data_IF_611824987185
#
_entry.id   IF_611824987185
#
_cell.length_a   1.000
_cell.length_b   1.000
_cell.length_c   1.000
_cell.angle_alpha   90.00
_cell.angle_beta   90.00
_cell.angle_gamma   90.00
#
_symmetry.space_group_name_H-M   'P 1'
#
loop_
_entity.id
_entity.type
_entity.pdbx_description
1 polymer ?
#
# COMPACT_ATOMS: atom_id res chain seq x y z
N UNK A 1 -8.67 -31.39 -8.88
CA UNK A 1 -10.12 -30.54 -9.04
C UNK A 1 -10.88 -29.19 -8.24
N UNK A 2 -10.34 -28.11 -8.98
CA UNK A 2 -10.26 -26.91 -7.91
C UNK A 2 -12.43 -26.66 -7.98
N UNK A 3 -13.53 -27.24 -7.54
CA UNK A 3 -14.01 -26.97 -7.00
C UNK A 3 -14.33 -25.59 -6.88
N UNK A 4 -14.98 -24.78 -7.61
CA UNK A 4 -15.10 -23.11 -6.96
C UNK A 4 -16.77 -23.42 -5.91
N UNK A 5 -15.85 -23.50 -4.36
CA UNK A 5 -16.48 -23.76 -3.42
C UNK A 5 -17.41 -22.18 -3.09
N UNK A 6 -18.31 -21.95 -3.20
CA UNK A 6 -18.72 -20.61 -2.58
C UNK A 6 -18.32 -19.73 -1.72
N UNK A 7 -17.87 -18.80 -2.06
CA UNK A 7 -16.93 -17.69 -0.84
C UNK A 7 -18.22 -17.87 0.53
N UNK A 8 -17.67 -18.41 1.38
CA UNK A 8 -18.69 -19.36 2.74
C UNK A 8 -17.99 -18.11 3.68
N UNK A 9 -18.30 -16.98 4.11
CA UNK A 9 -17.33 -16.14 5.37
C UNK A 9 -17.75 -16.96 6.41
N UNK A 10 -16.03 -17.10 6.30
CA UNK A 10 -15.69 -17.93 7.98
C UNK A 10 -16.04 -17.04 9.01
N UNK A 11 -16.53 -17.13 9.78
CA UNK A 11 -17.15 -16.63 11.22
C UNK A 11 -16.21 -17.43 12.26
N UNK A 12 -14.91 -17.07 12.28
CA UNK A 12 -14.08 -17.66 13.68
C UNK A 12 -14.52 -17.96 14.78
N UNK A 13 -14.45 -18.83 15.91
CA UNK A 13 -15.02 -18.63 17.21
C UNK A 13 -13.99 -17.71 17.98
N UNK A 14 -14.54 -17.01 18.68
CA UNK A 14 -13.45 -15.83 19.81
C UNK A 14 -12.76 -16.88 20.51
N UNK A 15 -12.96 -18.29 20.58
CA UNK A 15 -12.13 -18.91 21.60
C UNK A 15 -10.23 -19.76 20.86
N UNK A 16 -10.88 -19.16 19.36
CA UNK A 16 -9.69 -19.55 18.47
C UNK A 16 -8.34 -18.62 18.66
N UNK A 17 -7.70 -19.29 18.67
CA UNK A 17 -5.73 -18.90 18.95
C UNK A 17 -4.97 -18.61 17.93
N UNK A 18 -4.34 -17.66 17.50
CA UNK A 18 -3.38 -18.17 16.58
C UNK A 18 -2.38 -18.76 16.88
N UNK A 19 -2.02 -19.76 16.06
CA UNK A 19 -0.79 -20.36 16.28
C UNK A 19 0.77 -19.46 16.14
N UNK A 20 1.79 -19.56 17.50
CA UNK A 20 2.84 -19.20 17.56
C UNK A 20 3.63 -20.63 17.44
N UNK A 21 4.46 -20.46 16.61
CA UNK A 21 5.54 -21.51 16.25
C UNK A 21 6.76 -21.14 17.04
N UNK A 22 7.45 -21.68 17.78
CA UNK A 22 8.81 -21.51 18.90
C UNK A 22 9.95 -22.65 17.92
N UNK A 23 10.76 -21.58 17.92
CA UNK A 23 12.26 -22.82 17.34
C UNK A 23 13.43 -22.05 18.08
N UNK A 24 14.40 -22.93 18.54
CA UNK A 24 15.72 -21.98 18.73
C UNK A 24 16.62 -22.29 17.90
N UNK A 25 16.98 -21.57 17.15
CA UNK A 25 18.36 -21.69 16.42
C UNK A 25 19.42 -22.06 16.85
N UNK A 26 20.45 -23.00 16.23
CA UNK A 26 21.69 -23.18 16.84
C UNK A 26 22.72 -22.31 15.97
N UNK A 27 22.30 -21.66 15.26
CA UNK A 27 23.30 -20.30 14.48
C UNK A 27 22.66 -19.24 13.76
N UNK A 28 22.90 -18.08 14.14
CA UNK A 28 22.11 -16.92 13.95
C UNK A 28 22.27 -17.04 12.56
N UNK A 29 23.22 -17.29 11.67
CA UNK A 29 23.11 -17.17 10.15
C UNK A 29 21.66 -17.85 9.96
N UNK A 30 21.23 -18.39 10.49
CA UNK A 30 19.94 -19.23 10.44
C UNK A 30 18.48 -18.55 9.87
N UNK A 31 18.73 -17.16 10.19
CA UNK A 31 17.47 -16.12 10.99
C UNK A 31 16.82 -16.02 8.99
N UNK A 32 17.65 -15.59 8.20
CA UNK A 32 17.35 -15.14 7.02
C UNK A 32 17.15 -16.44 6.15
N UNK A 33 17.61 -17.57 6.19
CA UNK A 33 17.27 -18.78 5.76
C UNK A 33 15.55 -19.39 6.08
N UNK A 34 15.33 -19.35 7.56
CA UNK A 34 13.63 -19.14 8.16
C UNK A 34 13.06 -18.41 7.71
N UNK A 35 13.11 -16.90 7.90
CA UNK A 35 12.84 -16.02 6.62
C UNK A 35 12.11 -16.13 5.24
N UNK A 36 13.60 -16.47 4.86
CA UNK A 36 13.30 -17.16 2.77
C UNK A 36 12.30 -18.60 2.98
N UNK A 37 12.51 -19.59 3.95
CA UNK A 37 11.24 -20.89 3.83
C UNK A 37 9.90 -20.26 4.32
N UNK A 38 9.85 -19.14 5.15
CA UNK A 38 8.91 -19.01 5.58
C UNK A 38 7.59 -18.18 4.34
N UNK A 39 8.78 -17.05 3.94
CA UNK A 39 8.20 -16.40 2.33
C UNK A 39 7.89 -17.49 1.72
N UNK A 40 8.30 -18.74 1.12
CA UNK A 40 8.17 -19.10 -0.11
C UNK A 40 6.89 -19.96 0.14
N UNK A 41 6.21 -20.06 1.74
CA UNK A 41 4.84 -20.97 2.07
C UNK A 41 3.57 -20.15 1.55
N UNK A 42 3.13 -20.71 0.67
CA UNK A 42 1.77 -20.39 0.33
C UNK A 42 0.80 -19.93 1.66
N UNK A 43 -0.35 -19.10 1.41
CA UNK A 43 -1.72 -19.28 2.29
C UNK A 43 -2.54 -19.58 1.24
N UNK A 44 -3.76 -20.65 1.77
CA UNK A 44 -4.67 -20.90 0.60
C UNK A 44 -6.02 -19.86 1.09
N UNK A 45 -5.91 -19.20 0.19
CA UNK A 45 -6.95 -17.81 0.63
C UNK A 45 -8.04 -17.89 1.47
N UNK A 46 -8.86 -19.26 1.25
CA UNK A 46 -10.03 -19.66 2.00
C UNK A 46 -9.64 -20.56 3.44
N UNK A 47 -8.38 -20.88 3.69
CA UNK A 47 -8.41 -21.40 4.82
C UNK A 47 -7.64 -20.39 5.90
N UNK A 48 -8.27 -20.59 7.07
CA UNK A 48 -7.67 -20.02 8.20
C UNK A 48 -6.44 -21.14 8.45
N UNK A 49 -5.42 -20.58 8.99
CA UNK A 49 -5.06 -19.25 9.13
C UNK A 49 -4.10 -18.46 8.01
N UNK A 50 -4.63 -16.70 7.97
CA UNK A 50 -3.93 -16.24 6.59
C UNK A 50 -2.61 -15.19 7.69
N UNK A 51 -2.63 -16.09 8.74
CA UNK A 51 -1.38 -15.09 9.15
C UNK A 51 -1.02 -16.02 10.11
N UNK A 52 0.46 -15.90 10.48
CA UNK A 52 1.28 -16.85 10.99
C UNK A 52 2.17 -16.00 11.69
N UNK A 53 2.73 -16.78 12.99
CA UNK A 53 3.37 -16.63 13.61
C UNK A 53 4.88 -16.95 14.26
N UNK A 54 5.72 -16.45 14.01
CA UNK A 54 6.71 -17.75 14.61
C UNK A 54 7.86 -16.86 15.09
N UNK A 55 8.64 -17.78 16.57
CA UNK A 55 9.79 -16.93 17.34
C UNK A 55 10.64 -17.70 17.30
N UNK A 56 11.95 -16.83 16.58
CA UNK A 56 12.96 -17.86 16.47
C UNK A 56 13.81 -17.12 17.72
N UNK A 57 14.21 -18.00 18.71
CA UNK A 57 15.12 -17.22 19.74
C UNK A 57 16.88 -17.92 19.10
N UNK A 58 17.85 -16.87 18.71
CA UNK A 58 18.79 -16.42 18.55
C UNK A 58 19.86 -16.74 19.44
N UNK A 59 19.59 -16.52 20.79
CA UNK A 59 20.53 -16.20 21.92
C UNK A 59 19.74 -16.15 23.09
N UNK A 60 19.57 -16.53 24.41
CA UNK A 60 19.13 -16.30 25.18
C UNK A 60 18.11 -15.20 25.89
N UNK A 61 18.71 -14.00 25.13
CA UNK A 61 18.35 -12.56 25.41
C UNK A 61 17.78 -12.11 24.23
N UNK A 62 18.11 -12.89 22.57
CA UNK A 62 17.45 -12.42 21.37
C UNK A 62 16.60 -13.12 21.09
N UNK A 63 15.55 -12.69 20.07
CA UNK A 63 14.96 -13.04 19.61
C UNK A 63 14.08 -12.26 18.02
N UNK A 64 13.81 -13.15 17.42
CA UNK A 64 13.24 -12.66 16.07
C UNK A 64 11.81 -13.16 15.99
N UNK A 65 10.43 -12.36 16.03
CA UNK A 65 9.47 -12.48 15.77
C UNK A 65 9.49 -12.25 13.94
N UNK A 66 8.75 -13.32 13.56
CA UNK A 66 8.64 -13.73 11.59
C UNK A 66 6.87 -13.48 11.94
N UNK A 67 6.38 -12.32 11.57
CA UNK A 67 4.96 -12.18 11.20
C UNK A 67 4.85 -12.19 9.38
N UNK A 68 4.03 -13.34 9.54
CA UNK A 68 3.95 -13.67 7.56
C UNK A 68 2.11 -13.98 7.26
N UNK A 69 1.87 -12.87 6.79
CA UNK A 69 0.21 -12.82 6.97
C UNK A 69 -0.14 -12.40 4.87
N UNK A 70 -1.52 -13.08 4.90
CA UNK A 70 -1.43 -12.62 2.96
C UNK A 70 -2.33 -11.50 3.25
N UNK A 71 -2.16 -11.03 1.98
CA UNK A 71 -2.39 -9.38 1.86
C UNK A 71 -3.57 -9.16 1.78
N UNK A 72 -4.36 -10.43 1.55
CA UNK A 72 -6.14 -10.19 1.68
C UNK A 72 -6.50 -10.27 2.95
N UNK A 73 -5.94 -10.22 4.56
CA UNK A 73 -6.35 -9.82 5.15
C UNK A 73 -6.01 -8.46 5.85
N UNK A 74 -4.97 -7.62 5.20
CA UNK A 74 -4.17 -6.44 5.52
C UNK A 74 -3.49 -6.16 4.70
N UNK A 75 -3.25 -4.86 4.99
CA UNK A 75 -2.32 -3.54 3.98
C UNK A 75 -1.07 -3.14 5.16
N UNK A 76 -0.52 -2.64 4.10
CA UNK A 76 0.89 -1.86 5.31
C UNK A 76 0.84 -1.12 6.36
N UNK A 77 -0.70 -0.48 6.50
CA UNK A 77 -0.87 0.12 7.61
C UNK A 77 -1.37 -0.86 8.73
N UNK A 78 -2.15 -1.87 8.38
CA UNK A 78 -2.20 -3.14 9.34
C UNK A 78 -1.36 -3.77 9.97
N UNK A 79 -0.26 -4.12 9.24
CA UNK A 79 1.13 -4.71 9.77
C UNK A 79 1.48 -3.40 10.48
N UNK A 80 1.51 -2.41 10.19
CA UNK A 80 2.44 -1.12 11.67
C UNK A 80 1.19 -1.42 12.88
N UNK A 81 -0.05 -1.54 12.50
CA UNK A 81 -1.22 -1.02 13.42
C UNK A 81 -0.85 -2.20 14.20
N UNK A 82 -0.85 -3.59 13.53
CA UNK A 82 -0.25 -4.74 14.30
C UNK A 82 1.17 -4.64 15.08
N UNK A 83 1.70 -4.02 14.87
CA UNK A 83 3.25 -4.38 15.45
C UNK A 83 3.25 -3.81 16.69
N UNK A 84 2.67 -2.02 16.86
CA UNK A 84 2.14 -1.02 18.03
C UNK A 84 1.05 -1.83 18.49
N UNK A 85 0.25 -2.66 17.86
CA UNK A 85 -0.79 -3.10 19.34
C UNK A 85 0.02 -4.05 20.15
N UNK A 86 0.67 -5.12 19.60
CA UNK A 86 1.50 -6.13 20.17
C UNK A 86 2.41 -5.88 20.72
N UNK A 87 3.08 -4.47 20.78
CA UNK A 87 4.20 -3.84 21.38
C UNK A 87 3.28 -3.53 22.89
N UNK A 88 2.61 -3.37 22.70
CA UNK A 88 1.55 -1.99 23.68
C UNK A 88 1.16 -3.22 24.56
N UNK A 89 0.13 -4.19 24.06
CA UNK A 89 -0.62 -5.77 24.79
C UNK A 89 0.59 -6.10 25.32
N UNK A 90 2.11 -6.68 24.80
CA UNK A 90 3.12 -7.34 25.61
C UNK A 90 3.68 -6.67 26.57
N UNK A 91 3.87 -5.09 26.42
CA UNK A 91 4.43 -4.46 27.81
C UNK A 91 2.91 -4.34 28.82
N UNK A 92 2.64 -4.25 28.71
CA UNK A 92 1.34 -4.04 29.75
C UNK A 92 1.33 -5.24 30.53
N UNK A 93 1.11 -6.49 29.84
CA UNK A 93 1.47 -8.05 29.83
C UNK A 93 2.56 -8.39 30.92
N UNK A 94 3.43 -7.53 30.64
CA UNK A 94 4.92 -7.54 31.08
C UNK A 94 5.05 -7.17 32.02
N UNK A 95 4.51 -6.37 32.82
CA UNK A 95 4.29 -5.51 34.22
C UNK A 95 3.13 -6.16 35.02
N UNK A 96 2.18 -7.47 34.75
CA UNK A 96 0.88 -7.87 35.44
C UNK A 96 0.20 -6.83 35.21
N UNK A 97 0.02 -5.73 34.06
CA UNK A 97 -0.96 -4.93 33.98
C UNK A 97 -2.25 -6.09 33.34
N UNK A 98 -3.61 -5.58 33.20
CA UNK A 98 -4.80 -5.56 32.02
C UNK A 98 -4.80 -4.69 31.17
N UNK A 99 -4.42 -5.31 29.95
CA UNK A 99 -4.52 -4.77 29.04
C UNK A 99 -6.04 -4.45 28.39
N UNK A 100 -6.49 -2.95 28.41
CA UNK A 100 -7.86 -2.53 28.46
C UNK A 100 -7.64 -1.94 27.13
N UNK A 101 -8.03 -2.14 26.10
CA UNK A 101 -8.42 -1.14 24.57
C UNK A 101 -9.92 -0.94 24.81
N UNK A 102 -10.01 0.23 24.18
CA UNK A 102 -11.85 0.17 23.74
C UNK A 102 -12.32 -0.42 22.94
N UNK A 103 -13.50 -1.22 22.69
CA UNK A 103 -13.86 -1.68 21.75
C UNK A 103 -14.17 -1.21 20.46
N UNK A 104 -13.68 -1.53 19.13
CA UNK A 104 -13.84 -0.99 18.20
C UNK A 104 -15.32 -0.93 17.58
N UNK A 105 -15.18 0.36 17.28
CA UNK A 105 -17.18 1.09 16.95
C UNK A 105 -17.53 0.35 15.71
N UNK A 106 -16.34 0.01 14.53
CA UNK A 106 -16.62 -0.81 13.41
C UNK A 106 -15.88 -1.97 13.29
N UNK A 107 -15.79 -2.49 12.15
CA UNK A 107 -15.42 -3.55 11.50
C UNK A 107 -15.00 -3.63 9.74
N UNK A 108 -14.40 -4.17 9.32
CA UNK A 108 -13.55 -4.31 7.92
C UNK A 108 -14.98 -4.95 6.77
N UNK A 109 -16.02 -5.41 7.94
CA UNK A 109 -17.06 -6.08 7.13
C UNK A 109 -17.78 -4.84 7.05
N UNK A 110 -18.58 -3.85 7.52
CA UNK A 110 -18.76 -2.58 7.56
C UNK A 110 -18.29 -1.69 6.47
N UNK A 111 -16.67 -1.52 6.11
CA UNK A 111 -16.30 -1.12 5.22
C UNK A 111 -16.49 -1.70 4.00
N UNK A 112 -16.54 -3.34 3.92
CA UNK A 112 -16.86 -3.73 2.55
C UNK A 112 -18.16 -3.59 2.39
N UNK A 113 -19.23 -3.86 3.02
CA UNK A 113 -20.82 -3.12 2.75
C UNK A 113 -20.74 -1.96 2.35
N UNK A 114 -20.08 -1.01 2.56
CA UNK A 114 -20.12 0.74 2.27
C UNK A 114 -19.21 0.60 1.01
N UNK A 115 -18.38 -0.56 0.91
CA UNK A 115 -17.61 -0.21 -0.49
C UNK A 115 -18.65 -0.93 -1.44
N UNK A 116 -19.33 -1.91 -1.22
CA UNK A 116 -20.50 -2.11 -2.45
C UNK A 116 -21.33 -1.46 -2.60
N UNK A 117 -22.18 -0.63 -1.42
CA UNK A 117 -23.39 0.30 -2.01
C UNK A 117 -22.31 1.30 -2.83
N UNK A 118 -21.71 1.28 -2.61
CA UNK A 118 -20.83 2.64 -3.15
C UNK A 118 -20.45 2.01 -4.56
N UNK A 119 -20.04 1.05 -4.89
CA UNK A 119 -19.82 0.92 -6.47
C UNK A 119 -21.04 0.22 -7.12
N UNK A 120 -21.88 0.00 -6.65
CA UNK A 120 -23.38 -0.10 -7.02
C UNK A 120 -24.17 1.07 -7.31
N UNK A 121 -23.87 2.18 -6.51
CA UNK A 121 -24.37 3.85 -7.04
C UNK A 121 -24.17 4.14 -8.11
N UNK A 122 -24.95 4.84 -8.98
CA UNK A 122 -24.84 5.10 -10.18
C UNK A 122 -23.89 6.97 -10.10
N UNK A 123 -22.73 6.56 -10.77
CA UNK A 123 -21.63 7.60 -10.73
C UNK A 123 -22.25 8.81 -10.91
N UNK A 124 -21.96 9.34 -9.72
CA UNK A 124 -22.41 10.78 -9.14
C UNK A 124 -22.49 11.81 -10.17
N UNK A 125 -23.40 12.50 -11.07
CA UNK A 125 -23.12 13.66 -11.91
C UNK A 125 -22.05 14.78 -12.00
N UNK A 126 -21.62 14.89 -12.41
CA UNK A 126 -20.39 16.33 -12.26
C UNK A 126 -20.85 17.57 -12.03
N UNK A 127 -21.29 17.82 -10.92
CA UNK A 127 -21.20 18.82 -10.25
C UNK A 127 -19.79 19.27 -9.62
N UNK A 128 -18.79 18.56 -9.63
CA UNK A 128 -17.61 19.10 -9.14
C UNK A 128 -17.31 20.35 -10.39
N UNK A 129 -16.70 21.26 -9.39
CA UNK A 129 -16.31 22.41 -10.06
C UNK A 129 -15.68 22.45 -11.71
N UNK A 130 -15.40 23.39 -12.22
CA UNK A 130 -14.97 23.41 -13.30
C UNK A 130 -13.59 23.27 -13.91
N UNK A 131 -12.98 22.52 -12.36
CA UNK A 131 -11.02 22.01 -12.87
C UNK A 131 -11.54 21.47 -13.06
N UNK A 132 -11.18 21.15 -14.55
CA UNK A 132 -10.52 19.52 -15.26
C UNK A 132 -10.79 18.35 -14.99
N UNK A 133 -11.77 17.67 -16.07
CA UNK A 133 -12.37 16.70 -15.61
C UNK A 133 -11.80 15.43 -15.82
N UNK A 134 -11.32 15.21 -14.79
CA UNK A 134 -10.45 14.04 -14.18
C UNK A 134 -11.08 12.70 -15.03
N UNK A 135 -12.31 12.91 -15.00
CA UNK A 135 -12.99 11.18 -15.52
C UNK A 135 -12.35 11.93 -17.16
N UNK A 136 -12.71 12.67 -17.82
CA UNK A 136 -11.96 13.12 -18.97
C UNK A 136 -10.62 12.79 -19.49
N UNK A 137 -9.44 13.43 -18.39
CA UNK A 137 -7.98 13.00 -18.22
C UNK A 137 -8.28 11.73 -18.19
N UNK A 138 -8.23 11.29 -17.45
CA UNK A 138 -7.95 9.48 -17.22
C UNK A 138 -8.60 8.61 -18.45
N UNK A 139 -9.90 8.96 -18.98
CA UNK A 139 -10.30 8.56 -20.11
C UNK A 139 -10.01 8.62 -21.82
N UNK A 140 -8.57 9.89 -21.71
CA UNK A 140 -8.29 10.17 -22.95
C UNK A 140 -6.91 9.42 -23.18
N UNK A 141 -6.89 9.24 -24.81
CA UNK A 141 -5.75 7.82 -25.37
C UNK A 141 -4.94 8.03 -24.57
N UNK A 142 -4.36 6.92 -23.97
CA UNK A 142 -2.69 6.92 -23.28
C UNK A 142 -2.38 5.65 -23.63
N UNK A 143 -1.11 6.29 -23.95
CA UNK A 143 0.28 5.15 -24.62
C UNK A 143 1.01 5.05 -23.55
N UNK A 144 1.27 4.26 -22.92
CA UNK A 144 2.12 3.46 -22.13
C UNK A 144 3.64 3.75 -22.32
N UNK A 145 4.73 4.25 -21.22
CA UNK A 145 6.33 4.37 -21.72
C UNK A 145 6.58 3.02 -21.82
N UNK A 146 7.34 3.21 -22.33
CA UNK A 146 8.46 2.21 -22.62
C UNK A 146 9.70 2.01 -21.28
N UNK A 147 9.78 1.37 -20.15
CA UNK A 147 10.50 1.57 -19.41
C UNK A 147 11.82 0.61 -19.54
N UNK A 148 12.39 -0.28 -19.81
CA UNK A 148 13.06 -0.93 -20.53
C UNK A 148 13.07 -1.41 -22.09
N UNK A 149 14.42 -1.25 -22.14
CA UNK A 149 14.67 -2.35 -23.65
C UNK A 149 14.87 -3.56 -23.42
N UNK A 150 13.72 -4.23 -23.70
CA UNK A 150 14.21 -5.23 -24.22
C UNK A 150 13.96 -6.73 -23.41
N UNK A 151 13.69 -6.42 -22.04
CA UNK A 151 13.46 -7.70 -21.19
C UNK A 151 11.57 -8.46 -21.19
N UNK A 152 11.93 -9.48 -21.93
CA UNK A 152 11.14 -10.50 -21.81
C UNK A 152 10.20 -11.10 -20.32
N UNK A 153 9.31 -10.07 -20.76
CA UNK A 153 8.46 -10.61 -19.31
C UNK A 153 7.63 -11.75 -19.21
N UNK A 154 7.60 -12.55 -20.03
CA UNK A 154 7.33 -13.93 -20.52
C UNK A 154 7.58 -14.78 -18.87
N UNK A 155 6.12 -14.79 -18.12
CA UNK A 155 6.02 -15.90 -17.17
C UNK A 155 7.42 -16.47 -16.86
N UNK A 156 8.16 -16.36 -15.95
CA UNK A 156 10.09 -16.58 -15.39
C UNK A 156 8.92 -17.13 -13.77
N UNK A 157 9.18 -18.27 -13.29
CA UNK A 157 8.91 -18.62 -12.16
C UNK A 157 9.93 -17.71 -10.81
N UNK A 158 9.25 -16.62 -10.27
CA UNK A 158 9.77 -16.07 -9.06
C UNK A 158 10.74 -17.08 -8.37
N UNK A 159 11.98 -17.43 -8.32
CA UNK A 159 13.17 -18.52 -7.41
C UNK A 159 13.81 -16.99 -6.54
N UNK A 160 14.77 -18.12 -5.98
CA UNK A 160 15.48 -17.24 -5.22
C UNK A 160 16.58 -16.57 -5.72
N UNK A 161 16.97 -17.83 -6.72
CA UNK A 161 18.23 -17.55 -7.84
C UNK A 161 17.74 -16.55 -8.71
N UNK A 162 16.46 -16.39 -8.86
CA UNK A 162 16.20 -15.28 -9.93
C UNK A 162 14.69 -14.49 -9.45
N UNK A 163 14.84 -13.34 -8.58
CA UNK A 163 13.56 -12.82 -8.32
C UNK A 163 12.88 -12.09 -9.57
N UNK A 164 12.03 -11.98 -9.44
CA UNK A 164 10.62 -10.99 -10.27
C UNK A 164 10.83 -9.85 -9.93
N UNK A 165 11.44 -9.36 -8.83
CA UNK A 165 10.94 -8.37 -8.29
C UNK A 165 12.79 -7.72 -7.48
N UNK A 166 13.29 -6.86 -7.80
CA UNK A 166 14.61 -6.44 -7.62
C UNK A 166 14.26 -5.32 -6.01
N UNK A 167 14.95 -4.88 -5.35
CA UNK A 167 15.39 -3.74 -4.24
C UNK A 167 16.41 -3.45 -4.64
N UNK A 168 16.18 -1.66 -4.85
CA UNK A 168 17.34 -1.09 -4.41
C UNK A 168 17.39 0.14 -3.44
N UNK A 169 18.27 0.45 -2.18
CA UNK A 169 17.91 1.35 -1.60
C UNK A 169 19.13 2.16 -1.83
N UNK A 170 19.46 3.28 -1.84
CA UNK A 170 20.29 4.29 -1.16
C UNK A 170 19.38 5.42 -0.19
N UNK A 171 20.36 6.22 0.46
CA UNK A 171 20.01 7.10 1.35
C UNK A 171 20.24 8.30 0.80
N UNK A 172 19.35 9.33 1.05
CA UNK A 172 19.12 11.24 0.69
C UNK A 172 19.87 11.54 2.35
N UNK A 173 20.83 12.36 2.38
CA UNK A 173 21.94 13.33 3.27
C UNK A 173 20.70 14.50 3.78
N UNK A 174 20.72 14.26 5.04
CA UNK A 174 20.14 14.62 5.81
C UNK A 174 19.55 16.19 5.33
N UNK A 175 20.35 17.18 5.11
CA UNK A 175 20.67 18.53 4.39
C UNK A 175 19.74 18.81 3.59
N UNK A 176 19.47 17.58 2.73
CA UNK A 176 18.99 17.22 1.22
C UNK A 176 17.31 17.09 2.07
N UNK A 177 17.03 16.54 2.29
CA UNK A 177 15.84 15.79 3.41
C UNK A 177 15.31 17.21 3.77
N UNK A 178 15.89 17.80 4.61
CA UNK A 178 15.46 18.94 5.64
C UNK A 178 15.14 20.15 4.66
N UNK A 179 15.51 20.15 3.04
CA UNK A 179 15.42 20.85 1.97
C UNK A 179 13.93 21.03 1.17
N UNK A 180 14.36 19.28 1.29
CA UNK A 180 12.82 18.49 0.96
C UNK A 180 11.91 19.17 1.43
N UNK A 181 12.12 19.16 2.77
CA UNK A 181 10.78 19.25 4.12
C UNK A 181 10.25 21.28 3.53
N UNK A 182 11.39 22.05 3.94
CA UNK A 182 10.91 23.36 3.56
C UNK A 182 10.34 23.49 2.28
N UNK A 183 10.77 22.75 1.74
CA UNK A 183 10.41 23.09 -0.18
C UNK A 183 8.55 22.37 0.00
N UNK A 184 8.21 21.71 0.50
CA UNK A 184 6.99 20.96 1.12
C UNK A 184 6.01 21.58 1.74
N UNK A 185 6.33 22.59 3.08
CA UNK A 185 5.81 23.16 4.09
C UNK A 185 5.78 24.80 2.92
N UNK A 186 6.62 25.33 2.41
CA UNK A 186 6.40 26.37 1.71
C UNK A 186 5.23 26.21 0.52
N UNK A 187 4.79 24.86 -0.15
CA UNK A 187 3.61 24.43 -0.78
C UNK A 187 2.58 24.00 -0.22
N UNK A 188 2.79 23.80 1.11
CA UNK A 188 1.33 23.88 2.04
C UNK A 188 1.04 22.19 1.95
N UNK A 189 2.19 21.07 1.27
CA UNK A 189 2.35 20.18 1.40
C UNK A 189 3.11 19.21 2.33
N UNK A 190 3.08 17.79 2.53
CA UNK A 190 3.98 16.94 3.06
C UNK A 190 4.96 16.50 2.29
N UNK A 191 6.47 15.90 3.02
CA UNK A 191 7.86 15.82 2.28
C UNK A 191 6.91 14.33 0.73
N UNK A 192 5.95 13.68 0.92
CA UNK A 192 5.56 12.70 -0.10
C UNK A 192 5.41 13.63 -1.54
N UNK A 193 5.03 15.18 -1.41
CA UNK A 193 4.78 15.36 -3.04
C UNK A 193 6.10 16.07 -3.62
N UNK A 194 7.53 16.26 -2.62
CA UNK A 194 8.62 16.65 -3.55
C UNK A 194 8.76 15.41 -3.79
N UNK A 195 8.56 14.11 -2.88
CA UNK A 195 9.62 12.97 -3.37
C UNK A 195 8.74 12.51 -4.77
N UNK A 196 7.60 12.50 -5.08
CA UNK A 196 6.61 12.15 -6.14
C UNK A 196 7.16 13.02 -7.40
N UNK A 197 7.62 14.06 -6.80
CA UNK A 197 7.76 15.21 -8.42
C UNK A 197 9.26 14.65 -8.59
N UNK A 198 10.38 14.68 -7.84
CA UNK A 198 11.33 13.40 -8.43
C UNK A 198 11.24 12.47 -9.04
N UNK A 199 10.38 11.56 -8.63
CA UNK A 199 10.41 10.47 -9.26
C UNK A 199 9.26 10.92 -10.86
N UNK A 200 8.28 11.47 -10.54
CA UNK A 200 7.69 11.97 -11.83
C UNK A 200 8.62 12.32 -13.40
N UNK A 201 9.47 13.22 -12.31
CA UNK A 201 10.28 13.95 -13.30
C UNK A 201 11.70 12.75 -13.95
N UNK A 202 12.34 12.28 -13.20
CA UNK A 202 13.16 10.85 -13.26
C UNK A 202 12.43 9.82 -14.46
N UNK A 203 11.06 9.32 -14.27
CA UNK A 203 10.46 8.80 -15.06
C UNK A 203 10.15 9.93 -16.45
N UNK A 204 10.09 10.84 -16.63
CA UNK A 204 10.18 12.06 -17.23
C UNK A 204 11.28 11.91 -18.45
N UNK A 205 11.90 11.92 -17.67
CA UNK A 205 13.15 12.03 -18.48
C UNK A 205 14.04 10.80 -19.32
N UNK A 206 13.96 9.82 -18.59
CA UNK A 206 13.55 8.63 -18.57
C UNK A 206 13.45 7.71 -19.92
N UNK A 207 12.55 8.22 -19.81
CA UNK A 207 10.81 7.85 -21.32
C UNK A 207 11.00 8.88 -22.18
N UNK A 208 11.47 9.98 -22.26
CA UNK A 208 11.15 11.34 -23.22
C UNK A 208 9.92 11.49 -22.88
N UNK A 209 8.60 11.24 -22.47
CA UNK A 209 7.52 11.35 -22.06
C UNK A 209 7.38 12.26 -20.76
N UNK A 210 6.35 12.69 -20.78
CA UNK A 210 5.27 13.69 -19.57
C UNK A 210 4.05 13.25 -19.40
N UNK A 211 3.33 12.61 -20.48
CA UNK A 211 1.93 12.32 -20.51
C UNK A 211 2.44 10.46 -19.96
N UNK A 212 2.67 10.65 -18.14
CA UNK A 212 2.75 9.61 -17.34
C UNK A 212 1.47 9.56 -16.58
N UNK A 213 1.30 8.24 -16.57
CA UNK A 213 -0.09 7.32 -15.18
C UNK A 213 0.51 7.10 -14.07
N UNK A 214 0.86 7.55 -13.35
CA UNK A 214 1.30 7.10 -12.07
C UNK A 214 0.17 6.26 -11.37
N UNK A 215 0.61 5.35 -10.52
CA UNK A 215 -0.43 4.79 -9.66
C UNK A 215 0.35 5.06 -7.83
N UNK A 216 -0.70 5.66 -6.97
CA UNK A 216 -0.36 5.94 -5.66
C UNK A 216 -1.18 5.66 -5.23
N UNK A 217 -0.44 4.37 -3.99
CA UNK A 217 -0.84 3.85 -3.13
C UNK A 217 -1.59 4.66 -2.10
N UNK A 218 -2.65 4.37 -0.91
CA UNK A 218 -3.44 5.33 -0.42
C UNK A 218 -3.98 4.35 0.12
N UNK A 219 -4.03 5.04 1.89
CA UNK A 219 -4.54 4.06 2.96
C UNK A 219 -6.02 3.45 2.60
N UNK A 220 -6.84 4.07 2.24
CA UNK A 220 -7.93 4.29 1.80
C UNK A 220 -9.06 4.42 3.53
N UNK A 221 -8.16 4.88 4.62
CA UNK A 221 -9.14 4.97 5.79
C UNK A 221 -9.47 6.43 6.07
N UNK A 222 -9.41 7.29 5.19
CA UNK A 222 -9.51 8.88 5.43
C UNK A 222 -11.14 8.57 5.07
N UNK A 223 -11.89 7.45 5.10
CA UNK A 223 -13.69 7.31 5.05
C UNK A 223 -13.93 7.16 6.66
N UNK A 224 -15.37 8.13 6.62
CA UNK A 224 -15.93 8.11 7.91
C UNK A 224 -16.48 7.24 9.29
N UNK A 225 -15.89 6.16 8.16
CA UNK A 225 -16.06 4.94 10.09
C UNK A 225 -15.57 5.01 10.81
N UNK A 226 -16.57 4.76 12.43
CA UNK A 226 -16.05 5.14 13.69
C UNK A 226 -14.26 4.27 13.51
N UNK A 227 -13.35 4.46 14.06
CA UNK A 227 -12.20 3.66 14.39
C UNK A 227 -11.72 3.78 13.23
N UNK A 228 -11.91 3.41 12.22
CA UNK A 228 -11.33 2.69 11.01
C UNK A 228 -9.56 2.90 11.22
N UNK A 229 -9.27 3.64 11.97
CA UNK A 229 -7.38 3.69 11.78
C UNK A 229 -6.86 2.88 12.62
N UNK A 230 -8.08 2.09 13.83
CA UNK A 230 -7.94 0.64 14.63
C UNK A 230 -8.32 -0.49 13.60
N UNK A 231 -8.69 -0.58 12.60
CA UNK A 231 -9.71 -1.63 12.00
C UNK A 231 -8.59 -2.43 11.74
N UNK A 232 -8.27 -3.64 11.79
CA UNK A 232 -7.31 -4.21 11.03
C UNK A 232 -7.79 -5.11 9.64
N UNK A 233 -7.25 -4.78 8.52
CA UNK A 233 -7.92 -5.03 7.19
C UNK A 233 -7.13 -4.52 5.73
N UNK A 234 -7.61 -5.00 4.84
CA UNK A 234 -7.09 -3.90 3.14
C UNK A 234 -8.09 -3.79 2.86
N UNK A 235 -7.95 -2.11 4.08
CA UNK A 235 -7.96 -0.68 3.02
C UNK A 235 -7.62 -0.54 2.41
N UNK A 236 -6.52 -0.41 2.15
CA UNK A 236 -5.39 -0.03 1.03
C UNK A 236 -5.67 -0.09 -0.70
N UNK A 237 -5.86 1.04 -1.41
CA UNK A 237 -5.75 1.18 -3.15
C UNK A 237 -5.01 2.02 -3.77
N UNK A 238 -5.12 1.94 -4.73
CA UNK A 238 -4.06 2.73 -5.27
C UNK A 238 -5.10 3.32 -6.68
N UNK A 239 -4.57 4.58 -6.35
CA UNK A 239 -5.74 6.06 -7.46
C UNK A 239 -4.23 6.61 -8.08
N UNK A 240 -4.74 6.27 -9.85
CA UNK A 240 -4.25 6.87 -11.26
C UNK A 240 -3.79 8.30 -11.12
N UNK A 241 -2.54 8.73 -10.76
CA UNK A 241 -2.63 10.12 -11.32
C UNK A 241 -1.75 10.52 -12.53
N UNK A 242 -2.44 11.27 -13.51
CA UNK A 242 -2.18 11.86 -15.00
C UNK A 242 -1.69 13.40 -14.57
N UNK A 243 -0.76 13.67 -14.12
CA UNK A 243 -0.17 15.41 -13.90
C UNK A 243 -0.55 15.97 -15.04
N UNK A 244 -0.27 15.14 -16.38
CA UNK A 244 0.02 16.27 -17.55
C UNK A 244 -0.36 15.20 -18.48
N UNK A 245 -1.73 15.76 -18.79
CA UNK A 245 -2.27 14.62 -20.16
C UNK A 245 -2.33 15.78 -21.47
N UNK A 246 -2.47 15.52 -22.77
CA UNK A 246 -2.46 15.84 -24.05
C UNK A 246 -2.74 17.50 -23.97
N UNK A 247 -3.68 18.21 -23.64
CA UNK A 247 -4.30 19.51 -23.14
C UNK A 247 -3.52 19.95 -22.14
N UNK A 248 -2.70 19.68 -21.08
CA UNK A 248 -2.05 20.32 -19.78
C UNK A 248 -1.38 21.13 -19.78
N UNK A 249 -0.52 21.80 -21.34
CA UNK A 249 0.02 22.53 -21.62
C UNK A 249 1.24 23.04 -20.75
N UNK A 250 1.52 21.97 -20.32
CA UNK A 250 2.90 21.76 -20.13
C UNK A 250 3.88 21.90 -21.39
N UNK A 251 4.91 23.32 -20.88
CA UNK A 251 5.89 23.70 -22.09
C UNK A 251 6.57 22.85 -22.14
N UNK A 252 7.94 22.81 -22.67
CA UNK A 252 9.16 22.58 -21.75
C UNK A 252 9.95 23.41 -20.84
N UNK A 253 10.55 23.29 -19.92
CA UNK A 253 11.38 24.44 -19.17
C UNK A 253 10.34 24.14 -17.86
N UNK A 254 9.43 23.42 -17.54
CA UNK A 254 8.30 23.56 -16.05
C UNK A 254 8.96 23.65 -15.02
N UNK A 255 8.65 24.69 -14.28
CA UNK A 255 10.05 24.47 -13.03
C UNK A 255 9.35 23.47 -12.01
N UNK A 256 10.29 23.16 -11.12
CA UNK A 256 10.08 21.88 -9.98
C UNK A 256 9.07 22.26 -8.88
N UNK A 257 9.22 23.03 -8.47
CA UNK A 257 7.80 23.76 -7.85
C UNK A 257 6.66 23.66 -8.45
N UNK A 258 6.38 24.34 -9.65
CA UNK A 258 5.48 23.87 -10.56
C UNK A 258 4.82 21.99 -10.86
N UNK A 259 5.89 21.63 -11.24
CA UNK A 259 5.47 20.25 -11.23
C UNK A 259 5.10 19.79 -9.50
N UNK A 260 5.26 19.59 -9.13
CA UNK A 260 5.37 20.16 -7.40
C UNK A 260 3.64 20.34 -7.11
N UNK A 261 3.74 21.51 -7.14
CA UNK A 261 1.52 22.23 -6.89
C UNK A 261 1.05 21.22 -7.67
N UNK A 262 1.61 21.15 -9.31
CA UNK A 262 0.81 20.14 -10.14
C UNK A 262 0.35 18.57 -9.71
N UNK A 263 1.15 18.31 -9.06
CA UNK A 263 1.12 16.74 -8.59
C UNK A 263 0.03 16.91 -7.50
N UNK A 264 0.87 17.90 -6.80
CA UNK A 264 0.20 17.78 -5.16
C UNK A 264 -1.82 18.05 -5.26
N UNK A 265 -1.67 18.96 -6.12
CA UNK A 265 -3.09 18.99 -6.90
C UNK A 265 -3.66 17.63 -6.91
N UNK A 266 -2.88 17.37 -7.67
CA UNK A 266 -4.19 15.60 -8.68
C UNK A 266 -4.04 14.85 -7.54
N UNK A 267 -2.88 14.63 -6.74
CA UNK A 267 -2.72 13.53 -5.49
C UNK A 267 -3.67 13.89 -4.62
N UNK A 268 -4.40 15.73 -4.00
CA UNK A 268 -5.10 15.63 -3.30
C UNK A 268 -7.10 15.04 -4.07
N UNK A 269 -7.06 15.21 -5.43
CA UNK A 269 -8.44 15.41 -6.24
C UNK A 269 -8.32 13.60 -6.25
N UNK A 270 -7.25 12.90 -6.44
CA UNK A 270 -7.30 11.37 -6.22
C UNK A 270 -7.32 10.66 -5.42
N UNK A 271 -7.30 11.30 -4.34
CA UNK A 271 -7.46 10.63 -2.68
C UNK A 271 -8.92 11.12 -2.42
N UNK A 272 -9.30 11.92 -3.03
CA UNK A 272 -10.97 12.32 -2.26
C UNK A 272 -11.98 11.77 -3.68
N UNK A 273 -10.90 11.38 -4.75
CA UNK A 273 -12.61 10.85 -5.89
C UNK A 273 -13.18 9.19 -5.15
N UNK A 274 -14.17 9.61 -4.97
CA UNK A 274 -14.56 8.11 -4.55
C UNK A 274 -15.19 7.42 -5.59
N UNK A 275 -15.19 7.67 -6.79
CA UNK A 275 -16.04 7.11 -8.36
C UNK A 275 -14.72 5.91 -9.03
N UNK A 276 -15.78 5.09 -9.26
CA UNK A 276 -14.96 4.44 -10.20
C UNK A 276 -14.02 4.96 -11.16
N UNK A 277 -12.78 4.35 -11.60
CA UNK A 277 -11.31 4.69 -12.14
C UNK A 277 -11.93 4.57 -13.78
N UNK A 278 -12.27 4.91 -14.72
CA UNK A 278 -12.81 4.31 -16.35
C UNK A 278 -10.55 3.56 -16.69
N UNK A 279 -11.56 2.48 -17.23
CA UNK A 279 -10.83 1.20 -17.27
C UNK A 279 -9.68 2.20 -18.62
N UNK A 280 -8.20 1.79 -18.59
CA UNK A 280 -7.81 2.28 -19.24
C UNK A 280 -7.75 1.42 -20.77
N UNK A 281 -8.22 1.77 -21.71
CA UNK A 281 -7.86 1.51 -23.43
C UNK A 281 -6.67 0.83 -23.26
N UNK A 282 -6.82 -0.40 -23.07
CA UNK A 282 -5.51 -1.32 -23.54
C UNK A 282 -5.40 -1.30 -24.99
#
# INVERSE_FOLDING_TARGET
PAGARPAVQQELPPSLRLPVDFETLSDPDQVEERISAERARRFEPWAWPLLRLRVLTVAPDEHVLVAHAHHIIGDGYSAALLVRELITVYDALSRGDVPAQPPLRSTFRDHAVRLAERSAAPAVPATAPPHDNRRARLSAPYRPPVLSAGTDTRARPDTAANPLFHTYGFTVDADQVEALRGLAARNGTSLYAPVLTAYYRALATTTGRTDLVLGLAVSGRDDALPDVHRVFGPFATAVPLRPAGPASGRRDGTGFEDDLRRLATEAAEARAYEGAVPALPN
#
